data_IF_358670786842
#
_entry.id   IF_358670786842
#
_cell.length_a   1.000
_cell.length_b   1.000
_cell.length_c   1.000
_cell.angle_alpha   90.00
_cell.angle_beta   90.00
_cell.angle_gamma   90.00
#
_symmetry.space_group_name_H-M   'P 1'
#
loop_
_entity.id
_entity.type
_entity.pdbx_description
1 polymer ?
#
# COMPACT_ATOMS: atom_id res chain seq x y z
N UNK A 1 30.57 -31.83 5.00
CA UNK A 1 28.62 -31.77 4.94
C UNK A 1 28.75 -32.68 4.19
N UNK A 2 28.57 -34.20 4.94
CA UNK A 2 28.03 -35.31 4.50
C UNK A 2 26.60 -35.65 3.78
N UNK A 3 26.23 -34.76 2.55
CA UNK A 3 24.84 -35.12 2.42
C UNK A 3 24.27 -36.80 2.18
N UNK A 4 23.77 -37.27 3.12
CA UNK A 4 23.13 -38.82 2.97
C UNK A 4 22.20 -38.85 1.59
N UNK A 5 22.78 -39.24 0.49
CA UNK A 5 22.08 -39.49 -0.54
C UNK A 5 21.08 -40.87 -0.11
N UNK A 6 19.47 -40.61 0.04
CA UNK A 6 18.62 -41.23 -0.16
C UNK A 6 18.55 -41.75 -1.62
N UNK A 7 18.70 -42.96 -2.16
CA UNK A 7 18.45 -43.15 -3.34
C UNK A 7 16.49 -43.05 -3.99
N UNK A 8 16.82 -42.29 -4.90
CA UNK A 8 15.30 -41.37 -5.04
C UNK A 8 14.51 -40.27 -4.38
N UNK A 9 14.99 -39.44 -3.94
CA UNK A 9 14.77 -38.13 -2.62
C UNK A 9 15.44 -37.20 -3.79
N UNK A 10 14.82 -36.35 -4.11
CA UNK A 10 15.43 -34.95 -4.19
C UNK A 10 15.16 -33.75 -2.81
N UNK A 11 15.76 -32.62 -3.46
CA UNK A 11 15.40 -31.88 -2.57
C UNK A 11 15.88 -30.25 -3.11
N UNK A 12 15.57 -29.30 -2.33
CA UNK A 12 15.46 -27.82 -2.64
C UNK A 12 17.05 -27.50 -2.41
N UNK A 13 17.92 -26.87 -2.89
CA UNK A 13 19.02 -26.01 -2.16
C UNK A 13 19.00 -24.06 -2.74
N UNK A 14 18.87 -23.13 -1.37
CA UNK A 14 18.70 -21.80 -1.69
C UNK A 14 19.94 -21.54 -1.10
N UNK A 15 20.49 -20.41 -2.11
CA UNK A 15 21.30 -19.86 -1.96
C UNK A 15 21.42 -18.58 -1.95
N UNK A 16 20.80 -17.40 -0.90
CA UNK A 16 21.00 -16.28 -1.02
C UNK A 16 21.19 -15.15 -0.74
N UNK A 17 21.34 -13.83 -0.52
CA UNK A 17 22.00 -12.69 0.07
C UNK A 17 22.05 -11.71 -1.02
N UNK A 18 22.66 -10.15 -0.70
CA UNK A 18 22.78 -9.31 -1.42
C UNK A 18 23.55 -9.26 -2.69
N UNK A 19 23.49 -8.23 -3.51
CA UNK A 19 24.14 -8.29 -4.53
C UNK A 19 25.70 -8.41 -4.41
N UNK A 20 27.06 -8.98 -5.04
CA UNK A 20 27.75 -8.62 -5.38
C UNK A 20 28.47 -10.09 -3.73
N UNK A 21 27.75 -10.82 -3.34
CA UNK A 21 27.73 -11.63 -2.53
C UNK A 21 28.44 -13.17 -2.94
N UNK A 22 28.35 -13.16 -4.19
CA UNK A 22 28.72 -14.48 -4.59
C UNK A 22 28.02 -15.65 -5.12
N UNK A 23 27.21 -15.21 -4.74
CA UNK A 23 25.73 -16.24 -5.30
C UNK A 23 25.81 -16.83 -6.18
N UNK A 24 25.66 -16.33 -7.28
CA UNK A 24 25.86 -16.76 -9.13
C UNK A 24 27.68 -18.08 -8.64
N UNK A 25 28.40 -17.43 -8.44
CA UNK A 25 29.76 -18.28 -8.04
C UNK A 25 29.57 -19.21 -7.57
N UNK A 26 28.80 -19.48 -6.15
CA UNK A 26 28.62 -20.73 -5.37
C UNK A 26 27.10 -21.63 -6.22
N UNK A 27 26.20 -21.03 -7.16
CA UNK A 27 25.57 -21.75 -8.07
C UNK A 27 26.56 -22.48 -8.71
N UNK A 28 26.86 -22.00 -9.87
CA UNK A 28 27.95 -22.71 -10.19
C UNK A 28 29.33 -23.22 -9.89
N UNK A 29 29.59 -23.68 -8.63
CA UNK A 29 30.45 -24.01 -7.62
C UNK A 29 30.01 -25.46 -7.99
N UNK A 30 28.70 -25.46 -7.38
CA UNK A 30 27.42 -26.51 -7.41
C UNK A 30 27.60 -27.31 -8.44
N UNK A 31 27.55 -26.63 -9.49
CA UNK A 31 26.80 -27.30 -10.85
C UNK A 31 27.97 -28.02 -11.27
N UNK A 32 29.48 -27.52 -11.07
CA UNK A 32 30.40 -28.02 -11.61
C UNK A 32 30.57 -29.49 -10.36
N UNK A 33 30.82 -29.16 -9.47
CA UNK A 33 30.51 -30.57 -8.66
C UNK A 33 29.84 -31.60 -8.91
N UNK A 34 28.49 -31.24 -9.13
CA UNK A 34 28.04 -32.61 -9.43
C UNK A 34 27.86 -32.79 -11.11
N UNK A 35 28.53 -32.05 -12.38
CA UNK A 35 29.07 -32.70 -13.22
C UNK A 35 30.86 -33.42 -13.38
N UNK A 36 31.65 -32.97 -12.21
CA UNK A 36 32.67 -34.07 -11.87
C UNK A 36 31.97 -35.23 -11.34
N UNK A 37 31.07 -35.02 -10.41
CA UNK A 37 30.71 -36.76 -10.52
C UNK A 37 29.67 -37.37 -11.44
N UNK A 38 29.90 -36.55 -12.47
CA UNK A 38 28.83 -37.80 -13.88
C UNK A 38 27.28 -37.41 -13.44
N UNK A 39 26.52 -36.52 -13.05
CA UNK A 39 25.27 -35.82 -12.73
C UNK A 39 25.21 -35.04 -13.94
N UNK A 40 23.53 -35.47 -14.66
CA UNK A 40 23.02 -34.55 -15.60
C UNK A 40 22.85 -33.54 -15.00
N UNK A 41 23.41 -32.18 -15.90
CA UNK A 41 23.13 -30.76 -15.04
C UNK A 41 22.18 -30.10 -16.06
N UNK A 42 21.26 -29.25 -15.81
CA UNK A 42 21.03 -28.29 -16.80
C UNK A 42 20.75 -26.87 -15.53
N UNK A 43 21.08 -25.82 -16.03
CA UNK A 43 21.52 -24.27 -15.86
C UNK A 43 20.31 -23.47 -16.21
N UNK A 44 19.31 -22.48 -15.74
CA UNK A 44 18.57 -21.56 -16.03
C UNK A 44 18.77 -20.30 -15.93
N UNK A 45 18.59 -19.48 -16.57
CA UNK A 45 18.37 -18.05 -15.88
C UNK A 45 17.49 -16.98 -16.34
N UNK A 46 16.57 -16.03 -15.44
CA UNK A 46 16.10 -15.35 -16.40
C UNK A 46 16.03 -14.52 -17.17
N UNK A 47 15.49 -14.40 -18.23
CA UNK A 47 15.86 -13.09 -19.70
C UNK A 47 16.37 -12.52 -19.27
N UNK A 48 15.62 -11.11 -18.16
CA UNK A 48 15.64 -9.92 -18.02
C UNK A 48 16.76 -9.67 -16.97
N UNK A 49 17.99 -10.94 -17.20
CA UNK A 49 19.64 -10.41 -16.92
C UNK A 49 20.53 -10.82 -18.38
N UNK A 50 20.38 -9.67 -18.43
CA UNK A 50 21.29 -9.20 -19.90
C UNK A 50 22.66 -8.88 -19.31
N UNK A 51 22.93 -8.47 -17.92
CA UNK A 51 24.62 -7.86 -17.71
C UNK A 51 25.78 -8.49 -18.26
N UNK A 52 25.46 -9.74 -18.59
CA UNK A 52 26.75 -10.45 -19.52
C UNK A 52 26.12 -11.28 -20.75
N UNK A 53 26.90 -12.19 -21.44
CA UNK A 53 26.38 -12.75 -22.73
C UNK A 53 25.18 -13.22 -22.78
N UNK A 54 23.99 -13.75 -23.75
CA UNK A 54 22.67 -13.88 -23.67
C UNK A 54 22.89 -15.55 -23.18
N UNK A 55 23.57 -16.72 -23.07
CA UNK A 55 23.72 -17.83 -23.59
C UNK A 55 24.74 -18.65 -22.24
N UNK A 56 24.99 -17.47 -21.24
CA UNK A 56 26.33 -18.14 -20.12
C UNK A 56 25.70 -17.25 -18.52
N UNK A 57 25.78 -18.35 -17.88
CA UNK A 57 26.04 -17.87 -16.74
C UNK A 57 27.28 -17.46 -16.14
N UNK A 58 27.19 -16.01 -15.76
CA UNK A 58 28.58 -15.24 -15.59
C UNK A 58 28.52 -14.79 -14.23
N UNK A 59 29.97 -15.42 -13.85
CA UNK A 59 30.37 -14.37 -11.93
C UNK A 59 31.31 -13.86 -12.82
N UNK A 60 31.34 -12.26 -11.73
CA UNK A 60 32.38 -11.44 -12.07
C UNK A 60 33.98 -11.85 -12.71
N UNK A 61 33.73 -13.17 -11.83
CA UNK A 61 35.42 -14.06 -11.93
C UNK A 61 35.64 -14.72 -13.36
N UNK A 62 35.01 -14.31 -14.15
CA UNK A 62 34.47 -14.67 -15.52
C UNK A 62 34.84 -16.24 -15.90
N UNK A 63 33.91 -16.89 -14.89
CA UNK A 63 33.36 -18.49 -14.36
C UNK A 63 31.72 -19.00 -15.23
N UNK A 64 32.13 -19.59 -16.17
CA UNK A 64 31.14 -19.73 -16.83
C UNK A 64 30.43 -21.15 -16.59
N UNK A 65 29.00 -21.20 -16.48
CA UNK A 65 28.50 -22.75 -17.23
C UNK A 65 27.24 -22.11 -18.23
N UNK A 66 27.42 -22.98 -19.16
CA UNK A 66 25.97 -22.84 -19.88
C UNK A 66 24.36 -22.74 -19.38
N UNK A 67 23.93 -21.56 -19.03
CA UNK A 67 22.84 -20.68 -18.73
C UNK A 67 21.91 -20.72 -19.79
N UNK A 68 20.78 -21.61 -19.81
CA UNK A 68 19.30 -21.36 -20.76
C UNK A 68 18.36 -20.11 -20.31
N UNK A 69 18.13 -19.52 -20.70
CA UNK A 69 17.33 -17.70 -21.04
C UNK A 69 16.13 -18.45 -20.80
N UNK A 70 15.23 -18.34 -19.68
CA UNK A 70 13.91 -18.55 -19.88
C UNK A 70 13.42 -16.97 -19.32
N UNK A 71 11.78 -16.44 -20.01
CA UNK A 71 11.18 -15.49 -19.46
C UNK A 71 10.05 -16.00 -18.09
N UNK A 72 9.91 -16.99 -18.19
CA UNK A 72 8.58 -17.38 -16.95
C UNK A 72 9.23 -18.89 -16.22
N UNK A 73 8.33 -19.20 -15.46
CA UNK A 73 8.15 -20.34 -14.52
C UNK A 73 7.72 -21.57 -15.42
N UNK A 74 6.76 -20.84 -16.39
CA UNK A 74 6.26 -22.65 -17.26
C UNK A 74 6.43 -22.76 -18.36
N UNK A 75 8.01 -22.09 -18.85
CA UNK A 75 8.42 -21.92 -19.86
C UNK A 75 9.55 -22.98 -19.75
N UNK A 76 10.16 -22.66 -18.05
CA UNK A 76 11.43 -23.27 -17.32
C UNK A 76 10.80 -24.66 -17.27
N UNK A 77 9.49 -24.92 -16.77
CA UNK A 77 8.64 -26.05 -16.89
C UNK A 77 8.64 -27.50 -18.09
N UNK A 78 8.32 -26.52 -19.07
CA UNK A 78 8.05 -27.13 -20.09
C UNK A 78 9.58 -27.64 -20.75
N UNK A 79 10.41 -26.94 -20.91
CA UNK A 79 11.61 -27.29 -21.09
C UNK A 79 12.12 -28.55 -20.18
N UNK A 80 12.16 -28.61 -18.93
CA UNK A 80 12.58 -29.28 -18.27
C UNK A 80 11.93 -30.92 -18.24
N UNK A 81 10.66 -30.97 -18.39
CA UNK A 81 9.71 -32.00 -18.64
C UNK A 81 10.07 -32.72 -20.24
N UNK A 82 9.98 -31.86 -21.47
CA UNK A 82 10.42 -32.14 -22.46
C UNK A 82 11.78 -32.84 -22.97
N UNK A 83 12.60 -31.70 -23.26
CA UNK A 83 13.64 -31.82 -23.16
C UNK A 83 14.80 -32.34 -22.20
N UNK A 84 14.52 -31.66 -20.98
CA UNK A 84 16.05 -31.85 -19.46
C UNK A 84 15.39 -32.82 -18.72
N UNK A 85 14.33 -33.68 -19.24
CA UNK A 85 13.85 -34.56 -18.41
C UNK A 85 14.54 -35.77 -17.48
N UNK A 86 15.81 -36.00 -18.15
CA UNK A 86 16.83 -37.09 -17.70
C UNK A 86 18.20 -35.93 -16.72
N UNK A 87 17.69 -34.80 -16.59
CA UNK A 87 18.95 -33.85 -15.61
C UNK A 87 18.50 -34.05 -14.30
N UNK A 88 19.35 -34.58 -13.66
CA UNK A 88 19.69 -34.85 -12.43
C UNK A 88 19.58 -33.84 -11.46
N UNK A 89 20.36 -32.59 -12.11
CA UNK A 89 20.48 -31.63 -11.18
C UNK A 89 20.22 -30.00 -11.81
N UNK A 90 19.08 -29.26 -11.67
CA UNK A 90 19.03 -28.06 -11.80
C UNK A 90 19.16 -27.39 -11.11
N UNK A 91 20.13 -26.39 -11.92
CA UNK A 91 20.16 -24.74 -11.41
C UNK A 91 19.76 -23.58 -11.65
N UNK A 92 18.80 -22.76 -10.92
CA UNK A 92 18.18 -21.06 -11.79
C UNK A 92 18.74 -20.05 -10.93
N UNK A 93 19.72 -19.46 -11.63
CA UNK A 93 19.82 -18.28 -10.94
C UNK A 93 18.62 -16.94 -11.05
N UNK A 94 18.65 -16.11 -10.23
CA UNK A 94 18.32 -15.22 -10.31
C UNK A 94 16.83 -15.29 -10.00
N UNK A 95 16.31 -16.10 -9.79
CA UNK A 95 14.87 -16.69 -9.20
C UNK A 95 14.04 -15.84 -8.62
N UNK A 96 14.56 -14.87 -7.62
CA UNK A 96 13.11 -13.84 -7.68
C UNK A 96 12.46 -12.85 -8.99
N UNK A 97 12.97 -12.99 -10.32
CA UNK A 97 12.09 -12.79 -11.54
C UNK A 97 11.49 -13.40 -11.74
N UNK A 98 11.03 -14.30 -11.10
CA UNK A 98 10.09 -15.56 -11.66
C UNK A 98 8.78 -15.33 -11.64
N UNK A 99 8.73 -14.39 -10.23
CA UNK A 99 7.71 -14.31 -9.29
C UNK A 99 7.00 -15.84 -8.66
N UNK A 100 5.92 -15.82 -7.72
CA UNK A 100 5.32 -17.34 -6.88
C UNK A 100 5.31 -18.58 -7.67
N UNK A 101 5.11 -18.13 -9.03
CA UNK A 101 5.01 -19.40 -9.48
C UNK A 101 5.73 -20.08 -10.30
N UNK A 102 6.98 -20.06 -9.60
CA UNK A 102 8.48 -20.54 -9.31
C UNK A 102 8.14 -21.64 -8.86
N UNK A 103 8.05 -21.36 -7.38
CA UNK A 103 7.54 -22.18 -6.07
C UNK A 103 6.92 -23.55 -6.37
N UNK A 104 5.63 -24.11 -6.69
CA UNK A 104 5.16 -25.24 -7.34
C UNK A 104 5.99 -25.37 -8.27
N UNK A 105 6.83 -25.24 -9.24
CA UNK A 105 7.42 -25.85 -10.18
C UNK A 105 9.25 -26.57 -9.51
N UNK A 106 9.73 -25.77 -8.62
CA UNK A 106 10.60 -26.47 -7.85
C UNK A 106 10.43 -27.40 -6.86
N UNK A 107 9.67 -27.21 -6.47
CA UNK A 107 9.04 -28.56 -5.54
C UNK A 107 8.87 -29.53 -6.16
N UNK A 108 7.81 -29.70 -7.68
CA UNK A 108 7.76 -30.48 -8.32
C UNK A 108 9.06 -31.45 -8.47
N UNK A 109 10.33 -30.59 -8.99
CA UNK A 109 10.96 -31.19 -9.52
C UNK A 109 12.52 -31.93 -8.39
N UNK A 110 11.65 -31.18 -7.34
CA UNK A 110 12.54 -32.14 -5.98
C UNK A 110 11.84 -33.26 -5.59
N UNK A 111 9.85 -33.20 -5.48
CA UNK A 111 9.31 -34.50 -5.63
C UNK A 111 9.66 -35.83 -6.43
N UNK A 112 10.03 -34.91 -7.96
CA UNK A 112 10.30 -35.99 -9.16
C UNK A 112 12.16 -36.68 -8.37
N UNK A 113 12.75 -36.37 -7.74
CA UNK A 113 14.01 -37.19 -7.31
C UNK A 113 15.14 -36.01 -7.47
N UNK A 114 15.11 -34.89 -7.97
CA UNK A 114 15.78 -33.98 -8.67
C UNK A 114 16.37 -32.85 -7.67
N UNK A 115 17.89 -32.73 -7.86
CA UNK A 115 18.33 -31.86 -7.15
C UNK A 115 18.24 -30.36 -7.93
N UNK A 116 17.64 -29.54 -7.10
CA UNK A 116 17.45 -28.11 -7.29
C UNK A 116 17.89 -27.03 -6.41
N UNK A 117 19.07 -26.04 -6.61
CA UNK A 117 19.51 -25.29 -6.64
C UNK A 117 19.24 -24.35 -7.15
N UNK A 118 18.43 -22.93 -6.49
CA UNK A 118 18.04 -21.81 -6.79
C UNK A 118 19.17 -21.04 -5.94
N UNK A 119 19.47 -19.57 -6.70
CA UNK A 119 20.41 -18.23 -6.04
C UNK A 119 19.24 -17.34 -6.68
N UNK A 120 19.27 -16.44 -5.59
CA UNK A 120 18.59 -15.04 -5.85
C UNK A 120 18.75 -13.98 -4.25
N UNK A 121 17.98 -12.63 -4.85
CA UNK A 121 18.01 -11.94 -4.17
C UNK A 121 16.95 -11.92 -2.90
N UNK A 122 17.23 -12.16 -1.58
CA UNK A 122 16.56 -12.29 -0.23
C UNK A 122 15.50 -11.38 -0.43
N UNK A 123 16.01 -10.03 -0.21
CA UNK A 123 15.66 -8.56 -0.23
C UNK A 123 15.82 -7.31 -1.40
N UNK A 124 15.09 -6.78 -1.65
CA UNK A 124 14.71 -6.15 -2.87
C UNK A 124 15.89 -4.83 -2.27
N UNK A 125 15.98 -3.84 -3.40
CA UNK A 125 16.91 -2.59 -2.73
C UNK A 125 15.87 -1.35 -1.36
N UNK A 126 15.27 -1.87 -0.79
CA UNK A 126 14.11 -1.31 0.04
C UNK A 126 15.03 -1.97 1.87
N UNK A 127 15.36 -2.91 1.32
CA UNK A 127 15.88 -4.10 2.37
C UNK A 127 14.24 -4.98 2.74
N UNK A 128 13.41 -5.05 2.08
CA UNK A 128 11.89 -5.67 2.11
C UNK A 128 12.49 -7.05 1.20
N UNK A 129 11.36 -8.22 1.80
CA UNK A 129 11.35 -9.22 1.51
C UNK A 129 11.37 -9.58 -0.01
N UNK A 130 12.30 -10.33 -0.76
CA UNK A 130 12.04 -10.14 -2.39
C UNK A 130 11.34 -11.18 -2.76
N UNK A 131 9.77 -11.52 -3.39
CA UNK A 131 8.90 -12.37 -3.11
C UNK A 131 9.23 -12.93 -4.86
N UNK A 132 9.86 -14.22 -4.86
CA UNK A 132 9.17 -15.80 -4.00
C UNK A 132 10.55 -16.07 -2.89
N UNK A 133 11.41 -15.29 -2.62
CA UNK A 133 12.88 -15.62 -2.16
C UNK A 133 11.94 -16.40 -0.40
N UNK A 134 11.55 -15.68 0.17
CA UNK A 134 10.93 -16.05 1.42
C UNK A 134 10.00 -17.57 1.49
N UNK A 135 9.41 -17.72 0.82
CA UNK A 135 8.54 -18.77 0.98
C UNK A 135 9.40 -19.97 0.13
N UNK A 136 10.27 -19.64 -0.96
CA UNK A 136 11.28 -20.86 -1.28
C UNK A 136 12.51 -21.42 -0.20
N UNK A 137 12.83 -19.86 0.94
CA UNK A 137 13.64 -20.55 1.96
C UNK A 137 12.89 -20.94 2.86
N UNK A 138 12.29 -20.82 2.88
CA UNK A 138 10.69 -21.70 4.50
C UNK A 138 10.56 -23.33 3.82
N UNK A 139 10.97 -23.79 2.03
CA UNK A 139 10.30 -25.08 2.11
C UNK A 139 11.87 -25.78 1.50
N UNK A 140 12.83 -24.91 1.26
CA UNK A 140 14.09 -25.80 1.29
C UNK A 140 14.39 -26.53 2.36
N UNK A 141 15.42 -27.67 2.16
CA UNK A 141 16.17 -28.64 2.72
C UNK A 141 17.27 -27.69 3.37
N UNK A 142 17.72 -26.89 2.55
CA UNK A 142 19.26 -26.50 2.51
C UNK A 142 19.32 -24.94 2.20
N UNK A 143 19.58 -24.02 3.17
CA UNK A 143 19.32 -22.39 2.83
C UNK A 143 20.48 -22.21 2.88
N UNK A 144 21.75 -21.44 2.24
CA UNK A 144 22.71 -20.89 2.80
C UNK A 144 22.76 -19.07 2.43
N UNK A 145 23.26 -18.15 3.19
CA UNK A 145 22.84 -16.48 2.86
C UNK A 145 24.07 -16.37 2.97
N UNK A 146 24.62 -15.45 1.97
CA UNK A 146 25.91 -15.07 1.46
C UNK A 146 25.70 -13.44 1.71
N UNK A 147 26.86 -13.18 2.37
CA UNK A 147 27.42 -11.57 2.77
C UNK A 147 27.87 -11.10 1.80
N UNK A 148 28.20 -10.08 1.33
CA UNK A 148 29.21 -8.73 0.46
C UNK A 148 29.93 -8.52 1.70
N UNK A 149 30.96 -7.42 1.05
CA UNK A 149 31.49 -6.72 2.10
C UNK A 149 30.90 -5.20 1.80
N UNK A 150 30.63 -4.60 2.58
CA UNK A 150 30.13 -3.32 2.74
C UNK A 150 30.88 -2.07 2.03
N UNK A 151 30.60 -1.38 0.73
CA UNK A 151 31.37 -0.78 -0.08
C UNK A 151 31.62 1.02 1.01
N UNK A 152 30.81 0.96 1.96
CA UNK A 152 30.92 2.42 2.55
C UNK A 152 32.11 2.12 4.02
N UNK A 153 32.29 0.28 4.65
CA UNK A 153 32.56 0.52 6.05
C UNK A 153 33.76 -1.20 6.03
N UNK A 154 33.32 -1.38 4.82
CA UNK A 154 34.07 -2.83 5.08
C UNK A 154 33.62 -3.90 5.90
N UNK A 155 32.36 -3.82 6.53
CA UNK A 155 31.57 -4.69 6.89
C UNK A 155 31.09 -5.81 6.27
N UNK A 156 30.64 -6.88 6.77
CA UNK A 156 29.98 -7.48 6.40
C UNK A 156 28.18 -6.83 5.12
N UNK A 157 28.14 -7.08 4.51
CA UNK A 157 27.00 -6.59 3.65
C UNK A 157 25.72 -7.46 3.54
N UNK A 158 24.58 -7.41 4.14
CA UNK A 158 23.31 -8.07 3.64
C UNK A 158 22.59 -7.29 2.84
N UNK A 159 22.52 -6.29 2.42
CA UNK A 159 22.00 -5.47 1.45
C UNK A 159 22.34 -5.13 0.52
N UNK A 160 21.27 -4.78 -0.48
CA UNK A 160 21.79 -3.85 -1.65
C UNK A 160 20.96 -2.72 -1.98
N UNK A 161 22.04 -1.63 -2.46
CA UNK A 161 22.07 -0.47 -2.43
C UNK A 161 22.06 0.13 -3.37
N UNK A 162 20.35 0.43 -3.82
CA UNK A 162 20.32 1.20 -5.14
C UNK A 162 20.63 3.08 -4.93
N UNK A 163 21.68 3.09 -6.55
CA UNK A 163 21.37 4.67 -6.74
C UNK A 163 21.37 5.23 -7.94
N UNK A 164 20.50 5.74 -8.26
CA UNK A 164 19.95 6.51 -9.01
C UNK A 164 20.94 8.30 -9.35
N UNK A 165 21.54 8.44 -10.33
CA UNK A 165 22.12 9.81 -10.75
C UNK A 165 23.29 9.55 -9.47
N UNK A 166 23.66 8.69 -8.56
CA UNK A 166 24.81 8.67 -7.21
C UNK A 166 23.98 8.79 -6.34
N UNK A 167 23.13 8.81 -6.05
CA UNK A 167 22.30 9.39 -4.96
C UNK A 167 20.86 7.81 -4.35
N UNK A 168 20.99 8.08 -3.30
CA UNK A 168 19.93 6.26 -2.87
C UNK A 168 18.55 6.78 -3.17
N UNK A 169 17.95 5.61 -3.81
CA UNK A 169 16.97 5.73 -4.52
C UNK A 169 15.92 5.62 -3.09
N UNK A 170 14.09 6.09 -3.82
CA UNK A 170 13.20 6.70 -3.07
C UNK A 170 12.89 5.28 -2.51
N UNK A 171 12.13 5.06 -1.55
CA UNK A 171 11.16 3.65 -1.24
C UNK A 171 10.26 3.63 -2.15
N UNK A 172 9.67 4.50 -2.58
CA UNK A 172 8.12 4.03 -3.96
C UNK A 172 8.71 3.96 -5.24
N UNK A 173 9.84 4.12 -5.66
CA UNK A 173 10.55 4.09 -6.91
C UNK A 173 10.47 2.24 -7.44
N UNK A 174 10.25 1.90 -8.62
CA UNK A 174 9.99 0.80 -8.94
C UNK A 174 10.82 -0.23 -8.64
N UNK A 175 10.58 -1.33 -8.00
CA UNK A 175 11.25 -2.77 -7.39
C UNK A 175 12.71 -3.03 -8.63
N UNK A 176 11.67 -3.66 -9.97
CA UNK A 176 12.71 -3.39 -11.11
C UNK A 176 13.03 -2.16 -12.03
N UNK A 177 13.79 -1.75 -12.10
CA UNK A 177 14.17 -0.74 -12.79
C UNK A 177 15.47 -0.50 -14.30
N UNK A 178 15.62 -0.83 -15.26
CA UNK A 178 16.28 -0.94 -16.15
C UNK A 178 16.90 0.47 -17.04
N UNK A 179 18.24 0.95 -16.75
CA UNK A 179 18.17 2.05 -17.04
C UNK A 179 20.00 2.42 -16.90
N UNK A 180 20.29 3.34 -17.50
CA UNK A 180 21.88 3.67 -17.52
C UNK A 180 22.37 4.28 -16.71
N UNK A 181 21.56 5.02 -15.75
CA UNK A 181 21.70 5.75 -14.91
C UNK A 181 21.45 5.13 -13.40
N UNK A 182 21.16 4.26 -13.29
CA UNK A 182 21.22 3.43 -11.99
C UNK A 182 22.82 1.96 -12.13
N UNK A 183 22.96 2.62 -9.97
CA UNK A 183 24.05 1.94 -9.55
C UNK A 183 23.78 0.53 -8.65
N UNK A 184 24.05 -0.40 -8.83
CA UNK A 184 23.77 -1.40 -7.07
C UNK A 184 25.18 -1.12 -6.26
N UNK A 185 25.12 -1.28 -5.23
CA UNK A 185 26.22 -1.32 -3.76
C UNK A 185 25.65 -2.45 -2.77
N UNK A 186 26.70 -3.19 -2.95
CA UNK A 186 26.61 -3.58 -1.31
C UNK A 186 26.99 -3.01 -0.09
N UNK A 187 25.61 -3.21 0.86
CA UNK A 187 26.16 -2.28 1.58
C UNK A 187 25.44 -2.84 3.71
N UNK A 188 26.12 -2.28 4.43
CA UNK A 188 25.82 -3.51 5.83
C UNK A 188 24.25 -2.50 6.43
N UNK A 189 23.75 -2.79 7.15
CA UNK A 189 22.38 -2.13 7.87
C UNK A 189 22.69 -1.32 8.12
N UNK A 190 23.69 -0.85 9.12
CA UNK A 190 24.05 0.46 9.34
C UNK A 190 24.41 1.46 8.00
N UNK A 191 24.88 1.48 7.04
CA UNK A 191 25.29 1.90 6.06
C UNK A 191 24.11 2.20 4.61
N UNK A 192 22.95 1.22 4.40
CA UNK A 192 22.18 1.16 3.82
C UNK A 192 20.87 2.12 4.14
N UNK A 193 20.98 2.92 2.98
CA UNK A 193 19.58 4.43 2.80
C UNK A 193 18.77 4.05 1.83
N UNK A 194 17.69 4.31 2.44
CA UNK A 194 16.12 4.35 1.55
C UNK A 194 15.94 5.76 1.63
N UNK A 195 15.69 6.55 0.52
CA UNK A 195 15.05 7.87 0.64
C UNK A 195 13.62 7.50 0.74
N UNK A 196 13.02 8.87 1.64
CA UNK A 196 11.55 8.81 1.55
C UNK A 196 11.38 9.71 0.89
N UNK A 197 10.44 10.20 -0.21
CA UNK A 197 9.89 11.81 -0.40
C UNK A 197 9.42 11.78 0.98
N UNK A 198 10.03 13.46 0.94
CA UNK A 198 9.01 14.43 1.93
C UNK A 198 7.74 14.55 1.37
N UNK A 199 7.04 13.65 1.14
CA UNK A 199 5.54 13.79 1.12
C UNK A 199 5.10 14.27 2.25
N UNK A 200 4.63 15.91 1.98
CA UNK A 200 3.92 16.31 3.15
C UNK A 200 2.51 15.46 2.75
N UNK A 201 2.50 14.92 3.94
CA UNK A 201 0.90 14.58 3.47
C UNK A 201 -0.30 15.90 3.35
N UNK A 202 -0.84 15.31 3.12
CA UNK A 202 -2.39 16.86 2.32
C UNK A 202 -2.49 16.64 4.26
N UNK A 203 -2.99 18.15 4.52
CA UNK A 203 -4.09 18.29 6.03
C UNK A 203 -5.47 17.30 5.52
N UNK A 204 -5.98 16.17 6.49
CA UNK A 204 -6.99 15.62 6.42
C UNK A 204 -7.81 16.03 7.51
N UNK A 205 -8.83 16.80 6.77
CA UNK A 205 -10.30 17.68 7.49
C UNK A 205 -11.43 16.37 7.27
N UNK A 206 -11.73 15.96 8.23
CA UNK A 206 -13.24 15.09 8.36
C UNK A 206 -14.14 16.47 8.81
N UNK A 207 -15.61 16.06 8.05
CA UNK A 207 -16.91 16.68 8.23
C UNK A 207 -17.89 16.00 8.79
N UNK A 208 -18.07 16.25 10.64
CA UNK A 208 -18.79 15.72 10.87
C UNK A 208 -19.89 16.25 11.59
N UNK A 209 -21.54 15.71 11.13
CA UNK A 209 -22.74 16.08 11.60
C UNK A 209 -23.00 15.22 13.09
N UNK A 210 -23.57 16.46 13.72
CA UNK A 210 -24.13 15.78 15.26
C UNK A 210 -25.88 15.24 14.31
N UNK A 211 -25.97 15.14 13.35
CA UNK A 211 -27.22 14.69 12.32
C UNK A 211 -27.39 14.23 11.15
N UNK A 212 -27.95 14.16 10.22
CA UNK A 212 -28.54 14.19 8.67
C UNK A 212 -29.33 15.67 8.83
N UNK A 213 -28.73 16.21 7.43
CA UNK A 213 -29.34 17.25 6.86
C UNK A 213 -29.27 18.70 7.42
N UNK A 214 -28.31 18.98 8.70
CA UNK A 214 -28.17 19.88 9.56
C UNK A 214 -26.99 20.82 8.53
N UNK A 215 -26.87 20.49 6.97
CA UNK A 215 -25.63 21.28 6.36
C UNK A 215 -24.32 21.10 6.55
N UNK A 216 -24.02 19.51 6.27
CA UNK A 216 -22.53 19.58 6.37
C UNK A 216 -22.10 19.77 5.18
N UNK A 217 -22.66 19.46 4.37
CA UNK A 217 -22.29 20.11 2.54
C UNK A 217 -21.84 21.39 2.38
N UNK A 218 -22.73 21.87 3.00
CA UNK A 218 -22.57 23.53 3.40
C UNK A 218 -21.63 23.88 3.51
N UNK A 219 -21.22 23.34 4.82
CA UNK A 219 -19.84 23.76 5.88
C UNK A 219 -18.74 23.46 4.67
N UNK A 220 -18.95 21.92 4.10
CA UNK A 220 -17.60 21.38 3.31
C UNK A 220 -17.49 22.37 2.11
N UNK A 221 -18.54 22.98 1.63
CA UNK A 221 -17.94 23.34 0.11
C UNK A 221 -17.27 24.65 0.79
N UNK A 222 -17.89 25.56 1.93
CA UNK A 222 -16.83 26.48 2.45
C UNK A 222 -15.71 26.34 2.88
N UNK A 223 -15.52 25.46 3.59
CA UNK A 223 -13.91 25.02 3.64
C UNK A 223 -13.23 24.82 2.13
N UNK A 224 -13.88 23.81 1.48
CA UNK A 224 -12.99 23.65 0.22
C UNK A 224 -12.71 24.92 -0.61
N UNK A 225 -13.82 25.95 -0.42
CA UNK A 225 -13.29 27.42 -1.38
C UNK A 225 -12.06 28.14 -0.76
N UNK A 226 -12.47 28.35 0.63
CA UNK A 226 -11.30 29.42 1.53
C UNK A 226 -10.44 28.10 1.33
N UNK A 227 -10.26 27.37 1.51
CA UNK A 227 -8.79 26.35 1.30
C UNK A 227 -8.22 26.29 -0.71
N UNK A 228 -9.43 26.38 -1.58
CA UNK A 228 -8.53 26.73 -2.54
C UNK A 228 -8.41 28.25 -2.94
N UNK A 229 -8.44 29.04 -2.46
CA UNK A 229 -7.91 30.52 -2.54
C UNK A 229 -6.86 30.76 -2.16
N UNK A 230 -6.06 29.18 -0.91
CA UNK A 230 -4.81 29.19 -0.56
C UNK A 230 -3.88 28.29 -1.62
N UNK A 231 -4.35 26.84 -1.92
CA UNK A 231 -3.59 26.20 -2.72
C UNK A 231 -4.82 25.26 -3.99
N UNK A 232 -3.96 25.23 -5.21
CA UNK A 232 -4.57 24.61 -6.21
C UNK A 232 -4.91 23.33 -5.72
N UNK A 233 -4.18 22.76 -5.03
CA UNK A 233 -3.95 21.11 -4.32
C UNK A 233 -5.02 20.91 -4.03
N UNK A 234 -6.77 20.72 -3.90
CA UNK A 234 -7.55 20.63 -2.70
C UNK A 234 -8.29 20.20 -2.95
N UNK A 235 -9.04 18.84 -2.20
CA UNK A 235 -10.10 17.56 -3.11
C UNK A 235 -10.72 17.94 -1.82
N UNK A 236 -12.18 17.89 -2.28
CA UNK A 236 -13.25 17.48 -1.35
C UNK A 236 -13.99 15.43 -1.86
N UNK A 237 -14.30 15.15 -0.34
CA UNK A 237 -14.26 13.74 -0.72
C UNK A 237 -15.86 12.99 -0.10
N UNK A 238 -16.50 12.61 -0.66
CA UNK A 238 -18.07 12.11 -0.39
C UNK A 238 -17.69 10.16 -0.11
N UNK A 239 -16.75 9.77 0.49
CA UNK A 239 -16.79 8.22 0.16
C UNK A 239 -17.90 7.46 -0.27
N UNK A 240 -19.10 7.54 1.04
CA UNK A 240 -19.85 7.35 0.62
C UNK A 240 -21.21 8.32 0.51
N UNK A 241 -21.69 7.98 -0.18
CA UNK A 241 -22.93 8.89 -0.38
C UNK A 241 -24.74 8.05 -0.76
N UNK A 242 -25.29 8.30 0.20
CA UNK A 242 -27.09 7.80 0.10
C UNK A 242 -27.93 8.76 -0.16
N UNK A 243 -29.04 8.48 -0.87
CA UNK A 243 -29.99 9.07 -1.03
C UNK A 243 -30.03 10.10 -2.37
N UNK A 244 -28.91 9.90 -3.56
CA UNK A 244 -29.05 10.63 -4.35
C UNK A 244 -30.04 10.01 -5.57
N UNK A 245 -31.31 10.68 -6.13
CA UNK A 245 -32.07 9.64 -6.90
C UNK A 245 -31.79 9.73 -8.22
N UNK A 246 -30.52 9.28 -8.79
CA UNK A 246 -30.17 8.72 -10.11
C UNK A 246 -28.79 8.50 -9.98
N UNK A 247 -28.64 6.94 -10.73
CA UNK A 247 -27.62 6.67 -11.45
C UNK A 247 -27.29 6.91 -12.94
N UNK A 248 -26.31 7.82 -13.64
CA UNK A 248 -26.54 8.17 -14.32
C UNK A 248 -26.05 9.88 -15.04
N UNK A 249 -26.37 10.22 -16.09
CA UNK A 249 -25.93 11.78 -16.65
C UNK A 249 -26.45 12.82 -16.16
N UNK A 250 -27.49 12.55 -14.70
CA UNK A 250 -27.91 13.61 -14.05
C UNK A 250 -27.52 13.55 -12.59
N UNK A 251 -26.36 13.35 -11.93
CA UNK A 251 -25.76 13.56 -10.56
C UNK A 251 -25.74 15.34 -10.07
N UNK A 252 -26.88 15.81 -10.76
CA UNK A 252 -27.00 17.54 -10.53
C UNK A 252 -27.40 17.37 -8.94
N UNK A 253 -27.03 17.77 -7.75
CA UNK A 253 -27.22 18.36 -6.83
C UNK A 253 -26.95 16.99 -5.64
N UNK A 254 -26.23 16.29 -5.59
CA UNK A 254 -25.36 15.32 -5.26
C UNK A 254 -24.27 15.64 -4.44
N UNK A 255 -23.79 15.37 -2.77
CA UNK A 255 -22.66 15.78 -2.20
C UNK A 255 -21.15 16.20 -3.18
N UNK A 256 -21.26 14.44 -3.70
CA UNK A 256 -20.22 14.84 -4.16
C UNK A 256 -20.26 14.95 -5.89
N UNK A 257 -21.41 15.17 -6.63
CA UNK A 257 -20.89 16.02 -7.80
C UNK A 257 -20.70 17.71 -7.04
N UNK A 258 -21.25 17.78 -6.20
CA UNK A 258 -20.73 19.27 -5.67
C UNK A 258 -19.32 19.28 -5.50
N UNK A 259 -18.86 18.32 -4.50
CA UNK A 259 -17.28 18.68 -4.55
C UNK A 259 -16.58 18.76 -5.88
N UNK A 260 -16.56 17.59 -6.73
CA UNK A 260 -16.19 17.69 -8.00
C UNK A 260 -16.20 18.46 -8.59
N UNK A 261 -17.48 19.44 -8.92
CA UNK A 261 -17.80 20.83 -9.35
C UNK A 261 -16.59 21.59 -9.11
N UNK A 262 -16.67 21.87 -7.84
CA UNK A 262 -15.78 22.60 -6.46
C UNK A 262 -14.39 22.84 -6.92
N UNK A 263 -14.24 21.55 -6.77
CA UNK A 263 -12.50 20.95 -7.05
C UNK A 263 -11.78 20.38 -8.48
N UNK A 264 -12.67 20.39 -9.71
CA UNK A 264 -12.45 20.57 -10.91
C UNK A 264 -12.35 19.21 -10.76
N UNK A 265 -12.26 18.23 -10.48
CA UNK A 265 -12.43 16.71 -10.55
C UNK A 265 -13.36 16.08 -11.08
N UNK A 266 -13.30 14.84 -11.09
CA UNK A 266 -14.06 14.02 -11.48
C UNK A 266 -15.22 13.21 -10.42
N UNK A 267 -16.34 12.64 -10.60
CA UNK A 267 -16.92 12.05 -9.53
C UNK A 267 -16.74 10.95 -8.73
N UNK A 268 -16.02 10.11 -9.77
CA UNK A 268 -14.89 8.96 -9.29
C UNK A 268 -13.96 9.16 -8.32
N UNK A 269 -13.40 10.00 -8.44
CA UNK A 269 -12.26 10.65 -7.56
C UNK A 269 -12.64 11.00 -6.45
N UNK A 270 -13.89 11.40 -6.54
CA UNK A 270 -14.70 12.18 -4.99
C UNK A 270 -15.41 10.90 -4.18
N UNK A 271 -15.81 9.98 -4.88
CA UNK A 271 -16.92 9.05 -4.57
C UNK A 271 -16.74 7.83 -4.72
N UNK A 272 -17.00 6.73 -4.10
CA UNK A 272 -16.56 5.30 -3.89
C UNK A 272 -17.64 4.51 -3.99
N UNK A 273 -18.87 4.68 -2.91
CA UNK A 273 -19.67 4.05 -2.98
C UNK A 273 -21.12 5.06 -2.81
N UNK A 274 -22.46 4.53 -3.61
CA UNK A 274 -23.31 5.82 -4.36
C UNK A 274 -24.56 4.67 -4.22
N UNK A 275 -25.26 5.08 -3.18
CA UNK A 275 -26.45 4.85 -2.95
C UNK A 275 -28.06 5.56 -3.33
N UNK A 276 -29.22 5.09 -3.80
CA UNK A 276 -29.98 5.42 -4.54
C UNK A 276 -31.04 5.99 -3.10
N UNK A 277 -30.89 4.77 -2.18
CA UNK A 277 -31.84 5.40 -0.91
C UNK A 277 -31.52 5.72 0.23
N UNK A 278 -32.43 6.58 0.43
CA UNK A 278 -32.23 7.95 2.00
C UNK A 278 -31.82 6.77 2.90
N UNK A 279 -31.23 5.92 3.09
CA UNK A 279 -30.57 4.89 4.45
C UNK A 279 -29.42 5.45 5.26
N UNK A 280 -29.05 4.81 5.98
CA UNK A 280 -27.62 4.64 6.48
C UNK A 280 -27.01 3.54 5.60
N UNK A 281 -25.76 4.25 5.33
CA UNK A 281 -24.86 3.46 4.29
C UNK A 281 -25.06 2.06 4.17
N UNK A 282 -24.75 1.08 5.64
CA UNK A 282 -24.77 -0.22 5.44
C UNK A 282 -26.62 -0.96 4.95
N UNK A 283 -27.23 -0.19 5.30
CA UNK A 283 -28.73 -0.93 5.16
C UNK A 283 -28.74 -0.85 3.14
N UNK A 284 -28.59 0.43 2.78
CA UNK A 284 -28.55 0.70 1.52
C UNK A 284 -27.80 -0.18 0.42
N UNK A 285 -26.71 -0.52 1.33
CA UNK A 285 -25.61 -1.44 0.46
C UNK A 285 -26.39 -2.69 0.22
N UNK A 286 -26.96 -3.07 1.92
CA UNK A 286 -27.48 -4.43 1.88
C UNK A 286 -28.53 -4.64 0.62
N UNK A 287 -29.16 -3.78 0.49
CA UNK A 287 -30.67 -3.96 -0.21
C UNK A 287 -30.24 -3.29 -1.77
N UNK A 288 -29.18 -2.60 -1.81
CA UNK A 288 -28.52 -3.20 -2.89
C UNK A 288 -27.27 -3.96 -4.02
N UNK A 289 -27.16 -5.09 -2.74
CA UNK A 289 -26.59 -6.37 -2.83
C UNK A 289 -24.72 -6.08 -2.98
N UNK A 290 -23.91 -4.34 -2.29
CA UNK A 290 -23.12 -4.38 -2.25
C UNK A 290 -22.23 -4.28 -0.96
N UNK A 291 -20.94 -4.98 -0.89
CA UNK A 291 -20.31 -5.49 -0.17
C UNK A 291 -19.54 -3.39 0.22
N UNK A 292 -19.58 -3.09 1.37
CA UNK A 292 -18.19 -1.54 1.25
C UNK A 292 -17.34 -2.49 2.02
N UNK A 293 -16.37 -2.28 1.21
CA UNK A 293 -15.01 -2.51 0.95
C UNK A 293 -14.37 -1.02 1.98
N UNK A 294 -13.65 -0.77 3.04
CA UNK A 294 -13.50 -0.04 3.83
C UNK A 294 -12.24 -0.38 3.31
N UNK A 295 -11.26 -0.99 3.05
CA UNK A 295 -9.87 -0.42 1.78
C UNK A 295 -9.95 0.51 1.42
N UNK A 296 -11.02 0.03 0.04
CA UNK A 296 -11.50 1.12 -1.27
C UNK A 296 -11.50 2.59 -0.62
N UNK A 297 -12.64 2.66 0.15
CA UNK A 297 -12.24 4.38 1.06
C UNK A 297 -11.18 4.65 1.59
N UNK A 298 -10.51 3.63 2.75
CA UNK A 298 -8.86 3.81 3.17
C UNK A 298 -7.76 4.66 1.52
N UNK A 299 -8.06 3.63 0.62
CA UNK A 299 -6.98 3.79 -0.26
C UNK A 299 -7.42 5.43 -1.01
N UNK A 300 -8.90 5.63 -1.33
CA UNK A 300 -9.35 6.55 -1.56
C UNK A 300 -8.81 7.98 -1.32
N UNK A 301 -8.55 7.87 0.58
CA UNK A 301 -8.58 8.83 0.81
C UNK A 301 -7.10 9.27 0.81
N UNK A 302 -6.02 8.06 1.26
CA UNK A 302 -4.70 7.74 1.31
C UNK A 302 -3.82 8.38 0.06
N UNK A 303 -4.50 7.67 -1.06
CA UNK A 303 -4.41 8.27 -2.44
C UNK A 303 -4.68 10.27 -2.73
N UNK A 304 -5.23 10.68 -2.24
CA UNK A 304 -5.34 12.10 -2.17
C UNK A 304 -4.83 12.24 -1.33
N UNK A 305 -4.78 12.07 -0.07
CA UNK A 305 -3.76 12.65 0.93
C UNK A 305 -2.24 12.82 0.33
N UNK A 306 -1.88 12.53 -0.70
CA UNK A 306 -0.33 11.98 -1.22
C UNK A 306 -0.32 12.97 -2.94
N UNK A 307 -1.47 13.15 -2.66
CA UNK A 307 -1.86 13.95 -4.06
C UNK A 307 -2.03 15.58 -4.07
N UNK A 308 -2.76 15.46 -3.07
CA UNK A 308 -3.27 17.50 -2.64
C UNK A 308 -2.73 17.86 -1.49
N UNK A 309 -2.88 18.94 -0.92
CA UNK A 309 -2.19 19.81 -0.10
C UNK A 309 -3.34 19.81 1.53
N UNK A 310 -4.74 19.20 1.11
CA UNK A 310 -5.87 19.26 1.87
C UNK A 310 -6.68 18.45 1.28
N UNK A 311 -6.87 17.73 1.83
CA UNK A 311 -7.85 16.35 1.88
C UNK A 311 -9.09 17.15 2.60
N UNK A 312 -10.68 17.33 2.12
CA UNK A 312 -11.69 17.22 3.06
C UNK A 312 -12.62 16.44 3.13
N UNK A 313 -13.00 15.41 3.82
CA UNK A 313 -13.72 14.22 3.93
C UNK A 313 -14.98 14.27 4.21
N UNK A 314 -15.96 14.48 4.01
CA UNK A 314 -17.27 14.30 4.54
C UNK A 314 -18.32 12.87 4.69
N UNK A 315 -18.74 12.99 5.98
CA UNK A 315 -19.18 11.63 6.41
C UNK A 315 -20.45 11.58 5.99
N UNK A 316 -21.17 10.51 5.57
CA UNK A 316 -23.08 9.97 5.82
C UNK A 316 -23.54 9.91 6.83
N UNK A 317 -24.41 11.23 7.25
CA UNK A 317 -25.17 11.54 8.70
C UNK A 317 -24.72 11.67 9.64
N UNK A 318 -24.42 11.28 11.05
CA UNK A 318 -23.97 11.17 12.10
C UNK A 318 -22.45 10.22 12.14
N UNK A 319 -21.97 11.05 13.38
CA UNK A 319 -21.12 10.08 13.73
C UNK A 319 -21.08 8.34 14.02
N UNK A 320 -21.77 8.39 14.67
CA UNK A 320 -21.72 6.76 14.96
C UNK A 320 -22.69 5.99 13.86
N UNK A 321 -22.89 5.97 12.48
CA UNK A 321 -23.51 5.90 11.76
C UNK A 321 -22.76 4.69 10.91
N UNK A 322 -23.38 3.45 10.77
CA UNK A 322 -22.42 2.38 10.63
C UNK A 322 -22.51 2.17 8.65
N UNK A 323 -20.86 1.77 8.61
CA UNK A 323 -20.69 1.87 6.95
C UNK A 323 -20.91 0.55 6.64
N UNK A 324 -20.63 -0.09 7.66
CA UNK A 324 -20.76 -2.01 7.50
C UNK A 324 -20.87 -2.38 8.90
N UNK A 325 -21.42 -3.70 9.55
CA UNK A 325 -21.19 -4.20 10.05
C UNK A 325 -20.12 -4.41 10.92
N UNK A 326 -20.23 -3.61 12.18
CA UNK A 326 -19.35 -3.62 13.10
C UNK A 326 -18.41 -2.57 12.45
N UNK A 327 -18.83 -1.48 12.35
CA UNK A 327 -17.44 -0.67 11.76
C UNK A 327 -18.30 0.87 10.96
N UNK A 328 -18.34 2.10 11.67
CA UNK A 328 -18.87 3.14 11.76
C UNK A 328 -17.96 4.01 11.23
N UNK A 329 -18.69 5.36 11.36
CA UNK A 329 -17.85 6.30 10.50
C UNK A 329 -16.53 6.90 11.69
N UNK A 330 -17.31 6.70 12.92
CA UNK A 330 -16.38 7.04 14.04
C UNK A 330 -14.42 5.76 13.83
N UNK A 331 -15.06 4.94 13.81
CA UNK A 331 -13.72 3.71 13.42
C UNK A 331 -13.29 4.53 12.28
N UNK A 332 -13.76 4.93 11.07
CA UNK A 332 -12.54 5.59 10.14
C UNK A 332 -11.53 7.01 10.76
N UNK A 333 -12.32 7.49 11.80
CA UNK A 333 -12.07 8.37 12.06
C UNK A 333 -10.94 8.41 13.31
N UNK A 334 -10.82 7.36 13.66
CA UNK A 334 -10.06 6.31 14.59
C UNK A 334 -9.07 6.40 13.76
N UNK A 335 -8.45 5.58 12.41
CA UNK A 335 -7.95 5.17 12.08
C UNK A 335 -6.92 6.11 11.22
N UNK A 336 -7.12 7.35 11.52
CA UNK A 336 -6.92 8.45 10.71
C UNK A 336 -6.33 9.55 12.07
N UNK A 337 -6.57 9.43 13.30
CA UNK A 337 -6.64 10.28 14.02
C UNK A 337 -5.27 11.55 14.51
N UNK A 338 -4.26 10.66 14.23
CA UNK A 338 -2.93 10.84 14.75
C UNK A 338 -2.40 12.41 13.47
N UNK A 339 -3.46 11.95 12.07
CA UNK A 339 -3.01 13.03 10.91
C UNK A 339 -4.27 13.89 10.45
N UNK A 340 -5.25 13.62 11.28
CA UNK A 340 -6.36 14.38 10.84
C UNK A 340 -6.90 15.30 11.78
N UNK A 341 -8.02 16.12 11.40
CA UNK A 341 -8.75 17.05 12.72
C UNK A 341 -9.97 17.07 12.09
N UNK A 342 -10.93 17.46 13.08
CA UNK A 342 -12.43 17.29 13.02
C UNK A 342 -13.00 18.75 13.01
N UNK A 343 -14.07 18.74 11.87
CA UNK A 343 -15.16 20.12 12.13
C UNK A 343 -16.32 19.25 12.41
N UNK A 344 -16.64 19.76 13.44
CA UNK A 344 -18.09 19.13 13.99
C UNK A 344 -19.40 20.06 13.43
N UNK A 345 -20.58 19.95 12.71
CA UNK A 345 -20.97 20.69 12.24
C UNK A 345 -22.53 20.04 13.57
N UNK A 346 -23.48 21.39 13.28
CA UNK A 346 -24.52 21.02 14.44
C UNK A 346 -25.47 22.36 13.86
N UNK A 347 -26.77 21.89 14.03
CA UNK A 347 -27.97 22.41 13.64
C UNK A 347 -28.07 23.92 15.26
N UNK A 348 -27.98 24.72 14.68
CA UNK A 348 -28.41 25.87 15.83
C UNK A 348 -29.49 26.24 16.47
N UNK A 349 -30.21 24.66 16.83
CA UNK A 349 -31.73 24.72 17.10
C UNK A 349 -31.87 24.02 18.63
N UNK A 350 -32.91 23.82 19.38
CA UNK A 350 -33.66 23.63 20.54
C UNK A 350 -33.17 22.32 20.54
N UNK A 351 -32.18 21.94 21.70
CA UNK A 351 -31.49 20.57 21.46
C UNK A 351 -30.08 20.22 20.96
N UNK A 352 -29.62 21.45 20.39
CA UNK A 352 -28.20 21.36 20.26
C UNK A 352 -27.23 21.12 20.72
N UNK A 353 -27.29 21.45 22.05
CA UNK A 353 -26.06 21.43 23.04
C UNK A 353 -26.05 20.06 23.73
N UNK A 354 -27.30 19.38 23.84
CA UNK A 354 -26.96 17.83 24.23
C UNK A 354 -26.33 16.93 23.03
N UNK A 355 -26.65 17.04 21.40
CA UNK A 355 -26.45 16.46 20.46
C UNK A 355 -24.79 16.66 20.26
N UNK A 356 -24.40 17.91 20.57
CA UNK A 356 -23.16 18.38 20.08
C UNK A 356 -22.01 18.24 21.20
N UNK A 357 -22.53 18.43 22.86
CA UNK A 357 -21.55 17.81 23.65
C UNK A 357 -21.39 16.59 23.89
N UNK A 358 -22.06 15.63 23.46
CA UNK A 358 -22.18 13.90 23.00
C UNK A 358 -20.74 14.20 22.16
N UNK A 359 -21.40 14.32 20.76
CA UNK A 359 -20.05 14.17 19.97
C UNK A 359 -18.65 14.66 20.00
N UNK A 360 -18.79 15.91 21.07
CA UNK A 360 -17.56 16.23 21.52
C UNK A 360 -16.90 14.79 22.36
N UNK A 361 -17.68 14.76 23.37
CA UNK A 361 -17.07 13.75 24.00
C UNK A 361 -16.71 12.83 23.65
N UNK A 362 -17.56 11.61 22.63
CA UNK A 362 -17.11 10.69 21.92
C UNK A 362 -15.80 10.99 21.35
N UNK A 363 -15.88 11.84 20.16
CA UNK A 363 -14.68 12.40 19.60
C UNK A 363 -13.42 12.40 20.75
N UNK A 364 -13.39 13.24 21.97
CA UNK A 364 -12.39 13.22 23.28
C UNK A 364 -12.25 12.13 23.51
N UNK A 365 -13.30 11.05 23.69
CA UNK A 365 -12.56 9.96 24.41
C UNK A 365 -11.87 8.60 23.29
N UNK A 366 -11.89 9.10 21.90
CA UNK A 366 -11.10 8.66 21.06
C UNK A 366 -9.49 9.55 20.32
N UNK A 367 -9.19 10.27 21.41
CA UNK A 367 -8.42 10.94 20.78
C UNK A 367 -8.26 11.75 19.70
N UNK A 368 -9.60 12.27 19.05
CA UNK A 368 -9.72 12.97 18.40
C UNK A 368 -9.26 14.35 18.36
N UNK A 369 -8.67 14.91 17.40
CA UNK A 369 -8.48 16.48 17.22
C UNK A 369 -9.81 17.14 16.53
N UNK A 370 -10.61 17.75 18.00
CA UNK A 370 -11.76 18.33 17.21
C UNK A 370 -10.88 20.06 16.71
N UNK A 371 -10.68 20.86 15.75
CA UNK A 371 -10.43 21.96 15.36
C UNK A 371 -11.10 23.06 15.01
N UNK A 372 -12.31 22.39 15.08
CA UNK A 372 -13.77 23.11 14.93
C UNK A 372 -15.15 22.94 15.12
N UNK A 373 -16.02 23.68 15.95
CA UNK A 373 -17.92 23.29 15.79
C UNK A 373 -18.35 24.86 15.51
N UNK A 374 -18.98 23.90 14.29
CA UNK A 374 -20.06 24.81 13.50
C UNK A 374 -21.55 24.72 13.73
N UNK A 375 -21.70 25.93 14.13
CA UNK A 375 -23.59 25.61 14.40
C UNK A 375 -24.01 26.43 13.39
N UNK A 376 -24.65 26.07 12.42
CA UNK A 376 -25.41 26.14 11.36
C UNK A 376 -26.94 26.94 11.58
N UNK A 377 -26.91 28.23 11.76
CA UNK A 377 -28.25 28.89 11.51
C UNK A 377 -29.59 27.96 10.27
N UNK A 378 -29.53 26.95 10.45
CA UNK A 378 -30.34 26.78 9.53
C UNK A 378 -31.89 27.22 9.10
N UNK A 379 -32.49 27.83 10.40
CA UNK A 379 -33.47 28.17 10.90
C UNK A 379 -33.82 29.87 11.32
N UNK A 380 -34.04 30.33 10.03
CA UNK A 380 -34.10 32.04 10.15
C UNK A 380 -35.09 32.23 10.70
N UNK A 381 -35.93 31.69 11.48
CA UNK A 381 -37.48 31.91 12.78
C UNK A 381 -36.74 32.02 13.81
N UNK A 382 -35.76 31.25 14.19
CA UNK A 382 -35.01 31.11 15.58
C UNK A 382 -34.39 32.48 16.07
N UNK A 383 -34.77 32.81 17.52
CA UNK A 383 -34.75 33.87 18.49
C UNK A 383 -33.33 33.71 18.18
N UNK A 384 -32.59 35.51 17.60
CA UNK A 384 -31.21 35.84 18.45
C UNK A 384 -30.71 35.45 19.96
N UNK A 385 -31.50 35.57 20.87
CA UNK A 385 -31.17 35.21 21.95
C UNK A 385 -30.77 33.27 22.38
N UNK A 386 -31.49 32.62 21.50
CA UNK A 386 -31.17 31.45 22.08
C UNK A 386 -30.26 30.96 20.96
N UNK A 387 -29.84 31.53 19.80
CA UNK A 387 -29.02 31.35 18.62
C UNK A 387 -27.30 31.39 20.10
N UNK A 388 -27.57 32.60 20.27
CA UNK A 388 -26.29 33.24 21.58
C UNK A 388 -26.14 31.97 22.69
N UNK A 389 -27.40 31.57 23.11
CA UNK A 389 -27.24 31.09 24.50
C UNK A 389 -26.54 29.49 24.19
N UNK A 390 -27.05 28.33 23.13
CA UNK A 390 -26.66 27.61 22.66
C UNK A 390 -24.85 27.34 22.38
N UNK A 391 -24.16 28.51 21.49
CA UNK A 391 -23.32 28.66 21.56
C UNK A 391 -21.88 28.71 23.08
N UNK A 392 -22.45 29.89 23.89
CA UNK A 392 -22.22 30.17 24.95
C UNK A 392 -22.14 29.04 26.13
N UNK A 393 -23.19 28.00 26.07
CA UNK A 393 -23.46 26.69 26.32
C UNK A 393 -22.58 25.89 26.27
N UNK A 394 -22.30 25.55 25.07
CA UNK A 394 -21.31 24.63 24.49
C UNK A 394 -19.81 25.54 24.73
N UNK A 395 -19.82 26.31 24.44
CA UNK A 395 -18.04 26.67 25.05
C UNK A 395 -17.75 26.93 26.43
N UNK A 396 -18.77 27.18 27.61
CA UNK A 396 -18.52 26.92 28.84
C UNK A 396 -18.49 25.39 29.52
N UNK A 397 -19.08 24.33 28.23
CA UNK A 397 -18.69 22.79 28.79
C UNK A 397 -17.79 22.14 28.01
N UNK A 398 -17.21 23.18 27.14
CA UNK A 398 -16.00 22.20 26.54
C UNK A 398 -14.82 22.97 26.68
N UNK A 399 -13.60 22.37 26.21
CA UNK A 399 -12.22 22.99 26.26
C UNK A 399 -11.97 23.95 24.73
N UNK A 400 -13.08 23.45 23.82
CA UNK A 400 -13.27 24.29 22.42
C UNK A 400 -13.48 25.45 22.13
N UNK A 401 -12.35 26.45 21.76
CA UNK A 401 -12.56 27.97 21.69
C UNK A 401 -13.10 28.22 20.42
N UNK A 402 -12.59 27.75 19.15
CA UNK A 402 -13.28 28.09 17.73
C UNK A 402 -14.70 27.74 17.86
N UNK A 403 -15.23 28.01 18.31
CA UNK A 403 -16.48 27.58 17.81
C UNK A 403 -17.41 29.38 16.76
N UNK A 404 -18.14 29.31 16.03
CA UNK A 404 -18.23 29.59 14.74
C UNK A 404 -19.92 29.22 14.25
N UNK A 405 -20.46 30.47 13.78
CA UNK A 405 -21.71 30.35 13.65
C UNK A 405 -22.47 30.75 12.14
N UNK A 406 -22.54 30.21 11.25
CA UNK A 406 -23.07 29.88 10.18
C UNK A 406 -24.21 30.53 9.80
N UNK A 407 -24.29 31.60 8.79
CA UNK A 407 -25.76 32.27 8.33
C UNK A 407 -26.56 31.89 6.86
#
# INVERSE_FOLDING_TARGET
MHLFLTEGMGWLEVICGSMFSGKSEELIRRLRRAKYANQKIVAFKHSIDNRYDETKLASHSQTFIEGIPVCDAKTLEELVLSKYIDAEVIGIDEVQFFGDEIVPVVEKFANMGKRVIVAGLDQDFRGEPFHPMPELMTRAEYVEKFNAICMCCGSPASRTQRLVNGEPAFFDDPIIMVGASESYEARCRKCHVVKRRDVKEGKLIFVVGTGTEIGKTHVSKMILKESLAKSDKVIGLKPVETGSETFGENLEGSDSFVFAEITGKRVEDVNRYFFTKPMSPHIAAELDGVDIDIKEIKALIDKNLMENEIVVVEGAGGLLVPYKNNYTFLDLLVDYRQKSEVVVVAPNVLGTINHTLMTIDVLKRNDIKISEVILNNIDKTIDKEMLKSNREAIENFTTIKNIRELD
#
